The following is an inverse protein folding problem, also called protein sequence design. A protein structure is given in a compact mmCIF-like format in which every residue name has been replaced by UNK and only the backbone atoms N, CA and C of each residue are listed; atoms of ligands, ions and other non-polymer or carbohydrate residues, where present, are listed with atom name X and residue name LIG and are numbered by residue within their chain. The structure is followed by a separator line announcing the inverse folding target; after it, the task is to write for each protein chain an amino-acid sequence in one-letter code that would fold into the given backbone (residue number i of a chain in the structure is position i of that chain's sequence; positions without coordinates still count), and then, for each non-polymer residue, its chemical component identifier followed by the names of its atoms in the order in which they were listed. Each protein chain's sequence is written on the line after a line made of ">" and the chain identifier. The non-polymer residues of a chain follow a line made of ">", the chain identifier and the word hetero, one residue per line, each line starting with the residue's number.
data_IF_637415463580
#
_entry.id   IF_637415463580
#
_cell.length_a   1.000
_cell.length_b   1.000
_cell.length_c   1.000
_cell.angle_alpha   90.00
_cell.angle_beta   90.00
_cell.angle_gamma   90.00
#
_symmetry.space_group_name_H-M   'P 1'
#
loop_
_entity.id
_entity.type
_entity.pdbx_description
1 polymer ?
#
# COMPACT_ATOMS: atom_id res chain seq x y z
N UNK A 1 14.33 10.05 13.84
CA UNK A 1 13.89 11.55 14.45
C UNK A 1 12.97 11.86 12.65
N UNK A 2 12.25 10.52 12.56
CA UNK A 2 11.41 10.57 11.60
C UNK A 2 10.37 10.44 11.20
N UNK A 3 9.44 9.93 12.76
CA UNK A 3 8.16 9.94 13.50
C UNK A 3 7.68 11.15 13.37
N UNK A 4 7.75 12.60 13.58
CA UNK A 4 6.80 13.42 13.83
C UNK A 4 6.70 14.35 12.21
N UNK A 5 8.26 14.37 11.61
CA UNK A 5 7.57 15.09 10.12
C UNK A 5 6.71 14.32 9.37
N UNK A 6 6.50 13.03 8.96
CA UNK A 6 5.72 12.39 8.01
C UNK A 6 4.39 12.43 8.34
N UNK A 7 3.85 12.46 9.47
CA UNK A 7 2.63 12.06 10.26
C UNK A 7 1.70 12.94 10.07
N UNK A 8 2.30 14.77 10.01
CA UNK A 8 1.75 15.85 9.64
C UNK A 8 1.68 16.58 8.41
N UNK A 9 2.12 15.53 6.91
CA UNK A 9 1.97 16.23 6.07
C UNK A 9 1.11 15.18 5.03
N UNK A 10 0.66 16.19 4.27
CA UNK A 10 -0.86 15.49 3.19
C UNK A 10 0.29 14.58 2.31
N UNK A 11 -0.28 12.82 2.54
CA UNK A 11 0.50 12.39 1.14
C UNK A 11 0.99 13.19 -0.46
N UNK A 12 0.42 13.65 -0.71
CA UNK A 12 0.24 14.27 -2.14
C UNK A 12 1.83 15.08 -1.55
N UNK A 13 1.83 16.08 -1.03
CA UNK A 13 3.34 16.65 -0.57
C UNK A 13 4.02 15.83 -0.30
N UNK A 14 4.03 14.62 0.59
CA UNK A 14 5.27 13.77 0.82
C UNK A 14 5.94 12.85 -0.76
N UNK A 15 4.70 12.57 -1.64
CA UNK A 15 5.28 12.01 -3.07
C UNK A 15 6.44 13.12 -3.84
N UNK A 16 6.09 14.57 -3.63
CA UNK A 16 6.95 15.69 -4.12
C UNK A 16 8.16 15.17 -3.72
N UNK A 17 8.39 15.16 -2.12
CA UNK A 17 10.04 15.00 -1.55
C UNK A 17 10.11 13.69 -1.98
N UNK A 18 9.56 12.85 -2.14
CA UNK A 18 10.54 11.67 -2.78
C UNK A 18 10.43 11.10 -3.81
N UNK A 19 9.66 12.38 -4.90
CA UNK A 19 10.03 12.00 -6.17
C UNK A 19 11.88 12.04 -6.39
N UNK A 20 12.08 11.16 -7.00
CA UNK A 20 13.39 11.31 -7.59
C UNK A 20 14.03 12.42 -7.76
N UNK A 21 14.53 12.93 -8.16
CA UNK A 21 15.31 14.13 -8.37
C UNK A 21 15.54 13.86 -10.21
N UNK A 22 15.25 14.66 -11.43
CA UNK A 22 15.39 14.59 -12.62
C UNK A 22 16.48 14.15 -13.15
N UNK A 23 17.76 14.52 -12.60
CA UNK A 23 18.85 14.68 -12.63
C UNK A 23 19.64 13.17 -13.22
N UNK A 24 19.23 12.34 -12.15
CA UNK A 24 19.41 11.01 -12.04
C UNK A 24 18.82 10.17 -12.52
N UNK A 25 17.73 10.11 -12.84
CA UNK A 25 16.78 9.49 -13.78
C UNK A 25 17.02 10.05 -15.16
N UNK A 26 18.13 10.06 -15.86
CA UNK A 26 18.42 9.87 -17.69
C UNK A 26 18.68 8.71 -17.97
N UNK A 27 18.29 7.84 -17.23
CA UNK A 27 18.56 6.14 -17.50
C UNK A 27 17.77 5.55 -17.94
N UNK A 28 16.34 5.81 -17.63
CA UNK A 28 14.95 4.98 -17.68
C UNK A 28 14.50 5.67 -18.44
N UNK A 29 14.77 4.67 -19.84
CA UNK A 29 14.31 5.00 -21.27
C UNK A 29 12.84 5.86 -21.10
N UNK A 30 13.05 6.54 -21.94
CA UNK A 30 11.62 7.50 -22.46
C UNK A 30 10.39 6.20 -22.81
N UNK A 31 9.57 6.38 -22.45
CA UNK A 31 8.31 5.41 -23.08
C UNK A 31 7.16 5.43 -22.15
N UNK A 32 6.88 6.04 -21.45
CA UNK A 32 5.04 5.98 -20.74
C UNK A 32 5.25 7.34 -19.91
N UNK A 33 4.04 7.66 -19.84
CA UNK A 33 4.02 8.91 -19.54
C UNK A 33 3.02 8.96 -17.91
N UNK A 34 3.85 8.54 -17.32
CA UNK A 34 3.76 8.69 -16.13
C UNK A 34 4.60 9.40 -15.25
N UNK A 35 4.50 9.94 -14.38
CA UNK A 35 5.18 11.42 -13.46
C UNK A 35 7.15 10.26 -12.94
N UNK A 36 7.98 11.42 -12.20
CA UNK A 36 8.85 10.96 -11.85
C UNK A 36 8.68 9.66 -11.20
N UNK A 37 10.08 8.96 -11.78
CA UNK A 37 9.63 7.65 -10.82
C UNK A 37 9.77 7.91 -8.77
N UNK A 38 8.86 7.49 -8.22
CA UNK A 38 8.47 7.53 -6.88
C UNK A 38 9.94 6.37 -6.17
N UNK A 39 10.18 7.11 -5.00
CA UNK A 39 11.44 6.53 -4.36
C UNK A 39 10.64 5.00 -3.57
N UNK A 40 11.33 4.41 -3.70
CA UNK A 40 11.07 3.18 -2.67
C UNK A 40 10.51 3.26 -1.23
N UNK A 41 10.91 4.31 -0.81
CA UNK A 41 11.18 5.37 0.66
C UNK A 41 9.50 5.38 0.90
N UNK A 42 9.00 6.06 0.10
CA UNK A 42 7.73 6.22 -0.09
C UNK A 42 6.43 5.51 -0.26
N UNK A 43 7.08 4.43 -1.38
CA UNK A 43 5.97 2.74 -1.13
C UNK A 43 5.85 2.57 0.30
N UNK A 44 7.46 2.29 0.98
CA UNK A 44 7.07 1.78 2.00
C UNK A 44 6.31 2.29 3.37
N UNK A 45 6.50 4.00 3.07
CA UNK A 45 5.46 4.67 4.06
C UNK A 45 3.77 4.98 3.60
N UNK A 46 3.73 4.38 2.27
CA UNK A 46 2.26 4.32 1.74
C UNK A 46 1.82 2.78 2.34
N UNK A 47 2.39 1.78 2.19
CA UNK A 47 2.24 0.72 2.86
C UNK A 47 1.97 0.54 4.27
N UNK A 48 2.63 1.42 5.18
CA UNK A 48 2.71 2.28 6.56
C UNK A 48 1.16 2.31 6.67
N UNK A 49 0.83 3.53 6.14
CA UNK A 49 -0.21 4.42 6.45
C UNK A 49 -1.26 3.13 5.60
N UNK A 50 -1.89 2.11 4.64
CA UNK A 50 -2.56 1.46 4.61
C UNK A 50 -2.82 0.36 5.23
N UNK A 51 -1.91 -0.44 6.10
CA UNK A 51 -1.81 -0.86 7.15
C UNK A 51 -2.22 -1.08 8.76
N UNK A 52 -2.11 0.47 8.75
CA UNK A 52 -2.22 1.19 9.69
C UNK A 52 -4.07 1.73 9.21
N UNK A 53 -4.35 1.49 8.11
CA UNK A 53 -6.33 2.01 8.27
C UNK A 53 -6.22 3.57 7.57
N UNK A 54 -5.18 4.07 7.69
CA UNK A 54 -5.10 5.76 7.14
C UNK A 54 -5.23 5.62 5.61
N UNK A 55 -5.56 4.91 4.83
CA UNK A 55 -5.95 5.34 3.47
C UNK A 55 -6.80 4.63 2.85
N UNK A 56 -7.40 3.09 3.75
CA UNK A 56 -8.85 2.41 3.51
C UNK A 56 -8.85 2.00 4.64
N UNK A 57 -10.35 2.85 5.41
CA UNK A 57 -10.33 2.54 7.18
C UNK A 57 -10.46 1.21 7.09
N UNK A 58 -11.42 0.67 6.42
CA UNK A 58 -11.73 -1.18 7.09
C UNK A 58 -10.32 -1.89 6.93
N UNK A 59 -8.97 -1.49 6.31
CA UNK A 59 -8.05 -2.28 6.49
C UNK A 59 -7.70 -2.73 7.99
N UNK A 60 -7.47 -1.25 8.44
CA UNK A 60 -7.17 -0.89 9.64
C UNK A 60 -7.90 -1.97 10.85
N UNK A 61 -8.96 -2.01 10.82
CA UNK A 61 -9.70 -3.18 11.13
C UNK A 61 -9.04 -4.67 11.37
N UNK A 62 -8.11 -5.21 10.50
CA UNK A 62 -7.50 -6.10 10.45
C UNK A 62 -6.08 -5.99 11.48
N UNK A 63 -5.87 -4.50 12.08
CA UNK A 63 -4.68 -4.63 12.53
C UNK A 63 -4.67 -5.38 14.00
N UNK A 64 -5.47 -5.56 14.74
CA UNK A 64 -5.61 -5.93 16.08
C UNK A 64 -4.94 -7.57 15.73
N UNK A 65 -5.38 -8.02 14.37
CA UNK A 65 -4.83 -9.36 14.39
C UNK A 65 -3.41 -9.71 13.48
N UNK A 66 -2.79 -8.53 13.72
CA UNK A 66 -1.28 -8.84 12.91
C UNK A 66 -0.38 -9.23 13.78
N UNK A 67 0.44 -10.27 13.38
CA UNK A 67 1.61 -10.28 14.45
C UNK A 67 2.64 -9.76 15.05
N UNK A 68 3.01 -8.37 13.68
CA UNK A 68 3.90 -7.74 14.15
C UNK A 68 3.45 -6.52 13.39
N UNK A 69 4.49 -5.03 14.41
CA UNK A 69 3.35 -3.80 14.36
C UNK A 69 3.50 -3.09 12.36
N UNK A 70 2.98 -2.61 12.28
CA UNK A 70 2.93 -1.87 10.67
C UNK A 70 3.94 -1.07 10.52
N UNK A 71 4.96 -0.65 11.89
CA UNK A 71 5.92 0.14 11.38
C UNK A 71 7.41 -0.76 11.32
N UNK A 72 7.25 -2.07 11.16
CA UNK A 72 8.11 -2.44 10.73
C UNK A 72 8.10 -2.29 8.88
N UNK A 73 7.42 -2.10 8.43
CA UNK A 73 7.70 -1.14 7.02
C UNK A 73 8.28 -0.46 7.12
N UNK A 74 8.85 0.38 7.67
CA UNK A 74 9.26 1.87 8.25
C UNK A 74 11.05 1.29 8.27
N UNK A 75 11.11 -0.02 9.05
CA UNK A 75 12.40 -0.24 8.93
C UNK A 75 12.89 -0.91 8.04
N UNK A 76 14.22 0.16 7.27
CA UNK A 76 15.54 0.03 6.35
C UNK A 76 16.04 -1.46 6.29
N UNK A 77 16.37 -2.27 7.58
CA UNK A 77 17.02 -3.54 7.36
C UNK A 77 15.81 -4.43 7.17
N UNK A 78 14.35 -3.91 7.21
CA UNK A 78 13.51 -5.46 7.50
C UNK A 78 13.66 -6.19 5.90
N UNK A 79 14.22 -7.43 6.19
CA UNK A 79 13.97 -8.45 4.89
C UNK A 79 12.62 -9.33 4.80
N UNK A 80 11.75 -9.25 5.60
CA UNK A 80 10.77 -10.23 5.87
C UNK A 80 9.89 -10.50 4.79
N UNK A 81 9.62 -11.47 4.42
CA UNK A 81 9.07 -12.06 3.40
C UNK A 81 7.75 -10.85 2.94
N UNK A 82 6.98 -10.94 4.45
CA UNK A 82 5.71 -9.96 4.37
C UNK A 82 5.85 -8.52 4.09
N UNK A 83 6.88 -7.63 4.19
CA UNK A 83 7.46 -6.28 3.68
C UNK A 83 8.17 -6.68 2.13
N UNK A 84 8.84 -7.12 1.72
CA UNK A 84 8.94 -7.39 0.51
C UNK A 84 7.80 -8.06 -0.10
N UNK A 85 7.02 -8.91 -0.13
CA UNK A 85 5.74 -8.84 -0.93
C UNK A 85 4.99 -8.22 -1.06
N UNK A 86 4.66 -7.08 -0.31
CA UNK A 86 3.66 -5.94 -0.16
C UNK A 86 4.06 -5.09 -1.14
N UNK A 87 6.10 -4.27 -0.77
CA UNK A 87 6.44 -3.94 -1.28
C UNK A 87 6.67 -3.83 -3.17
N UNK A 88 7.18 -4.96 -3.31
CA UNK A 88 7.28 -5.50 -4.26
C UNK A 88 5.45 -5.46 -5.27
N UNK A 89 4.56 -5.82 -4.64
CA UNK A 89 3.34 -5.48 -5.34
C UNK A 89 2.79 -4.21 -5.80
N UNK A 90 2.91 -2.74 -4.95
CA UNK A 90 2.92 -1.97 -4.42
C UNK A 90 3.62 -1.03 -5.98
N UNK A 91 5.13 -1.76 -5.93
CA UNK A 91 6.32 -0.85 -6.81
C UNK A 91 5.72 -1.68 -8.10
N UNK A 92 5.56 -2.79 -8.54
CA UNK A 92 5.10 -3.58 -9.89
C UNK A 92 4.21 -3.10 -10.35
N UNK A 93 3.08 -2.36 -9.73
CA UNK A 93 1.92 -1.84 -10.07
C UNK A 93 2.09 -0.22 -9.80
N UNK A 94 3.23 0.18 -10.09
CA UNK A 94 2.89 1.93 -9.50
C UNK A 94 1.70 2.29 -8.60
N UNK A 95 1.35 1.84 -7.57
CA UNK A 95 0.29 1.95 -6.68
C UNK A 95 0.59 2.85 -5.60
N UNK A 96 0.84 4.20 -5.61
CA UNK A 96 1.24 4.87 -4.90
C UNK A 96 0.06 6.10 -4.03
N UNK A 97 -0.99 5.69 -3.96
CA UNK A 97 -2.04 5.87 -3.76
C UNK A 97 -3.31 5.41 -3.63
N UNK A 98 -4.81 5.99 -2.29
CA UNK A 98 -5.56 5.26 -2.84
C UNK A 98 -6.19 5.20 -4.60
N UNK A 99 -6.63 6.27 -4.74
CA UNK A 99 -7.46 6.53 -6.32
C UNK A 99 -6.48 5.39 -7.45
N UNK A 100 -5.08 4.95 -7.52
CA UNK A 100 -4.50 4.12 -8.57
C UNK A 100 -4.77 2.85 -7.70
N UNK A 101 -4.82 2.30 -5.89
CA UNK A 101 -5.40 1.28 -5.48
C UNK A 101 -6.68 0.74 -5.97
N UNK A 102 -7.69 1.97 -5.78
CA UNK A 102 -9.14 1.62 -6.11
C UNK A 102 -9.39 1.37 -7.63
N UNK A 103 -8.88 2.37 -8.14
CA UNK A 103 -9.24 1.71 -9.68
C UNK A 103 -8.53 0.45 -10.16
N UNK A 104 -7.37 -0.19 -9.56
CA UNK A 104 -6.02 -1.60 -9.92
C UNK A 104 -7.46 -2.63 -8.92
N UNK A 105 -8.10 -2.52 -8.27
CA UNK A 105 -9.25 -3.53 -7.85
C UNK A 105 -9.91 -3.38 -8.50
N UNK A 106 -10.39 -1.93 -9.36
CA UNK A 106 -12.05 -2.29 -9.97
C UNK A 106 -11.68 -3.02 -11.32
N UNK A 107 -10.29 -2.41 -12.20
CA UNK A 107 -10.46 -2.83 -13.44
C UNK A 107 -9.44 -4.07 -13.86
N UNK A 108 -8.37 -4.13 -12.99
CA UNK A 108 -7.25 -4.82 -13.27
C UNK A 108 -7.83 -6.82 -12.29
N UNK A 109 -7.60 -6.26 -10.66
CA UNK A 109 -7.42 -7.55 -9.78
C UNK A 109 -8.04 -7.04 -8.51
N UNK A 110 -8.98 -7.30 -8.12
CA UNK A 110 -9.85 -7.32 -6.78
C UNK A 110 -8.70 -7.81 -5.23
N UNK A 111 -7.94 -8.89 -6.14
CA UNK A 111 -7.38 -9.93 -4.74
C UNK A 111 -5.74 -8.70 -4.91
N UNK A 112 -5.35 -7.84 -5.87
CA UNK A 112 -4.63 -7.27 -4.83
C UNK A 112 -4.15 -7.07 -3.95
N UNK A 113 -3.36 -7.01 -3.09
CA UNK A 113 -2.42 -7.56 -1.99
C UNK A 113 -2.71 -8.66 -0.82
N UNK A 114 -4.09 -9.06 -1.24
CA UNK A 114 -4.94 -10.15 -0.65
C UNK A 114 -3.73 -11.29 0.01
N UNK A 115 -2.91 -11.78 -0.87
CA UNK A 115 -1.39 -12.56 0.33
C UNK A 115 -0.55 -11.94 0.93
N UNK A 116 -0.26 -10.59 0.53
CA UNK A 116 0.40 -10.00 1.54
C UNK A 116 -0.06 -9.62 2.75
N UNK A 117 -1.47 -9.21 2.66
CA UNK A 117 -2.27 -9.12 3.65
C UNK A 117 -1.93 -10.40 4.81
N UNK A 118 -2.70 -11.28 4.34
CA UNK A 118 -2.37 -12.64 4.73
C UNK A 118 -1.01 -13.22 5.94
N UNK A 119 0.08 -12.31 5.21
CA UNK A 119 0.81 -12.91 5.94
C UNK A 119 1.92 -11.73 6.86
N UNK A 120 0.51 -10.88 6.93
CA UNK A 120 1.06 -10.20 8.37
C UNK A 120 0.08 -10.87 9.88
N UNK A 121 -1.20 -11.20 9.61
CA UNK A 121 -2.42 -12.03 10.54
C UNK A 121 -1.44 -13.39 10.63
N UNK A 122 -1.48 -13.48 12.34
CA UNK A 122 -1.09 -14.28 12.72
C UNK A 122 -1.80 -15.82 12.56
N UNK A 123 -1.69 -16.88 11.28
CA UNK A 123 -2.55 -17.79 11.07
C UNK A 123 -2.86 -18.72 12.40
N UNK A 124 -1.69 -19.00 13.47
CA UNK A 124 -2.03 -19.99 14.53
C UNK A 124 -3.21 -19.50 15.81
N UNK A 125 -2.81 -18.00 15.64
CA UNK A 125 -3.84 -17.78 16.87
C UNK A 125 -5.36 -17.21 16.17
N UNK A 126 -4.75 -16.67 15.21
CA UNK A 126 -6.24 -16.16 13.59
C UNK A 126 -6.87 -17.24 12.80
N UNK A 127 -7.09 -18.12 12.94
CA UNK A 127 -7.05 -19.45 12.14
C UNK A 127 -8.81 -18.76 10.98
N UNK A 128 -9.39 -18.72 12.09
CA UNK A 128 -10.87 -18.44 11.56
C UNK A 128 -10.87 -17.14 10.57
N UNK A 129 -10.17 -16.19 10.98
CA UNK A 129 -10.41 -14.94 10.42
C UNK A 129 -9.25 -14.98 9.17
N UNK A 130 -8.09 -16.13 9.18
CA UNK A 130 -7.43 -16.10 8.24
C UNK A 130 -8.87 -16.58 6.85
N UNK A 131 -9.21 -17.80 7.23
CA UNK A 131 -10.45 -18.57 6.55
C UNK A 131 -11.30 -17.71 5.77
N UNK A 132 -12.02 -16.42 6.49
CA UNK A 132 -12.77 -15.60 6.45
C UNK A 132 -12.31 -14.46 5.72
N UNK A 133 -11.37 -14.58 6.08
CA UNK A 133 -10.01 -13.54 4.77
C UNK A 133 -10.67 -12.55 3.66
N UNK A 134 -10.46 -13.86 3.06
CA UNK A 134 -10.88 -13.31 0.88
C UNK A 134 -12.23 -13.34 1.17
N UNK A 135 -13.63 -13.55 1.80
CA UNK A 135 -14.77 -13.01 1.72
C UNK A 135 -14.88 -11.38 2.29
N UNK A 136 -14.81 -11.29 3.71
CA UNK A 136 -14.17 -10.35 4.35
C UNK A 136 -13.59 -8.85 3.00
N UNK A 137 -12.36 -9.45 2.25
CA UNK A 137 -11.88 -8.66 1.62
C UNK A 137 -12.48 -8.46 0.21
N UNK A 138 -13.38 -9.51 -0.21
CA UNK A 138 -14.11 -8.60 -1.60
C UNK A 138 -15.12 -8.02 -1.23
N UNK A 139 -15.97 -8.11 0.15
CA UNK A 139 -16.92 -7.43 0.52
C UNK A 139 -16.09 -5.43 0.72
N UNK A 140 -14.98 -5.64 1.39
CA UNK A 140 -14.20 -4.45 1.48
C UNK A 140 -14.19 -3.90 0.22
N UNK A 141 -13.16 -4.66 -0.81
CA UNK A 141 -13.08 -4.14 -1.97
C UNK A 141 -14.43 -3.18 -3.00
N UNK A 142 -15.67 -4.41 -3.23
CA UNK A 142 -16.85 -4.05 -3.64
C UNK A 142 -16.98 -2.35 -2.64
N UNK A 143 -17.25 -1.92 -1.64
CA UNK A 143 -16.86 -0.82 -1.08
C UNK A 143 -16.46 0.09 -1.16
N UNK A 144 -15.32 -0.17 -1.14
CA UNK A 144 -14.33 0.88 -1.19
C UNK A 144 -14.53 0.96 -2.98
N UNK A 145 -14.67 0.30 -3.69
CA UNK A 145 -14.75 0.51 -5.04
C UNK A 145 -16.20 1.32 -5.49
N UNK A 146 -17.37 0.82 -4.84
CA UNK A 146 -18.52 1.07 -5.01
C UNK A 146 -18.49 2.82 -4.93
N UNK A 147 -17.72 2.97 -3.41
CA UNK A 147 -17.92 4.25 -2.46
C UNK A 147 -16.64 5.41 -3.30
N UNK A 148 -16.06 5.07 -4.42
CA UNK A 148 -14.99 5.76 -5.22
C UNK A 148 -16.00 6.15 -6.51
N UNK A 149 -16.13 7.50 -6.77
CA UNK A 149 -16.29 7.87 -7.67
C UNK A 149 -15.75 7.81 -9.21
N UNK A 150 -16.25 7.81 -10.52
CA UNK A 150 -15.66 7.57 -11.62
C UNK A 150 -15.61 8.67 -11.91
N UNK A 151 -14.64 9.52 -11.46
CA UNK A 151 -13.84 10.86 -12.11
C UNK A 151 -13.90 10.78 -13.51
N UNK A 152 -14.27 11.30 -14.06
CA UNK A 152 -14.62 10.96 -16.10
C UNK A 152 -12.85 12.03 -16.20
N UNK A 153 -12.12 11.15 -16.07
CA UNK A 153 -11.22 11.53 -16.87
C UNK A 153 -11.54 12.44 -18.28
#
# INVERSE_FOLDING_TARGET
>A
MWKTSIERLPLSNLKQLYALNKEKSALVKAGDSSGPPVSIKFFKFFAFLLLRGEVVVRLGEFGRYFKDSPELMLDDSSMLPKVTRMLSQLQRFDIDSKAKLVRFWRDINPCLLLDSFQLWIDPIRHREQVKGLKKVWEELVEQEVASFPLQAQ
#
